data_IF_074489681738
#
_entry.id   IF_074489681738
#
_cell.length_a   1.000
_cell.length_b   1.000
_cell.length_c   1.000
_cell.angle_alpha   90.00
_cell.angle_beta   90.00
_cell.angle_gamma   90.00
#
_symmetry.space_group_name_H-M   'P 1'
#
loop_
_entity.id
_entity.type
_entity.pdbx_description
1 polymer ?
#
# COMPACT_ATOMS: atom_id res chain seq x y z
N UNK A 1 -21.04 16.03 -18.51
CA UNK A 1 -19.77 16.81 -17.53
C UNK A 1 -18.27 16.42 -17.70
N UNK A 2 -17.38 17.14 -18.14
CA UNK A 2 -15.77 16.78 -18.40
C UNK A 2 -15.90 16.60 -16.33
N UNK A 3 -15.42 15.68 -15.95
CA UNK A 3 -14.72 15.21 -14.80
C UNK A 3 -13.29 15.91 -14.83
N UNK A 4 -12.82 17.12 -13.93
CA UNK A 4 -11.63 17.74 -14.75
C UNK A 4 -10.89 16.59 -13.98
N UNK A 5 -9.77 16.08 -14.27
CA UNK A 5 -9.20 15.28 -13.93
C UNK A 5 -8.34 15.11 -12.73
N UNK A 6 -8.54 14.49 -11.34
CA UNK A 6 -8.36 14.80 -9.84
C UNK A 6 -6.87 15.00 -9.89
N UNK A 7 -6.20 15.87 -9.15
CA UNK A 7 -4.75 15.46 -9.31
C UNK A 7 -3.73 14.49 -8.57
N UNK A 8 -3.03 13.77 -9.57
CA UNK A 8 -2.57 12.68 -8.91
C UNK A 8 -1.63 12.37 -7.41
N UNK A 9 -1.15 13.98 -7.19
CA UNK A 9 -0.92 13.89 -6.04
C UNK A 9 -1.36 15.17 -4.76
N UNK A 10 -1.89 14.99 -3.34
CA UNK A 10 -2.30 15.94 -2.82
C UNK A 10 -1.58 17.49 -2.88
N UNK A 11 -1.75 18.51 -3.13
CA UNK A 11 -0.89 19.62 -3.29
C UNK A 11 -1.28 20.11 -1.68
N UNK A 12 -0.31 20.58 -1.45
CA UNK A 12 0.14 21.03 -0.10
C UNK A 12 0.78 22.24 0.44
N UNK A 13 -0.04 23.52 1.48
CA UNK A 13 0.55 24.30 1.27
C UNK A 13 2.17 24.58 1.95
N UNK A 14 2.76 25.56 1.79
CA UNK A 14 4.05 25.70 2.19
C UNK A 14 4.04 25.62 3.58
N UNK A 15 2.83 26.28 4.65
CA UNK A 15 2.67 25.80 5.93
C UNK A 15 2.75 24.02 6.35
N UNK A 16 1.98 23.74 5.75
CA UNK A 16 2.30 21.93 5.75
C UNK A 16 3.17 21.60 5.41
N UNK A 17 4.02 21.89 4.39
CA UNK A 17 5.36 21.25 4.31
C UNK A 17 6.66 21.48 5.11
N UNK A 18 6.52 22.74 5.76
CA UNK A 18 7.31 22.80 7.07
C UNK A 18 7.31 22.26 8.26
N UNK A 19 5.69 22.61 8.24
CA UNK A 19 5.09 21.41 9.81
C UNK A 19 5.45 20.06 9.17
N UNK A 20 5.37 19.19 8.36
CA UNK A 20 5.97 18.10 8.31
C UNK A 20 7.58 17.61 8.38
N UNK A 21 8.46 18.72 7.79
CA UNK A 21 9.87 18.95 8.11
C UNK A 21 10.07 18.98 9.45
N UNK A 22 9.29 19.99 10.04
CA UNK A 22 9.84 19.88 11.43
C UNK A 22 9.53 18.43 12.46
N UNK A 23 8.21 18.18 12.00
CA UNK A 23 8.07 16.21 12.56
C UNK A 23 8.81 15.19 12.07
N UNK A 24 9.64 15.32 10.90
CA UNK A 24 10.64 14.66 10.21
C UNK A 24 11.75 14.83 10.85
N UNK A 25 12.50 15.98 11.35
CA UNK A 25 13.93 16.24 11.99
C UNK A 25 13.61 16.07 14.03
N UNK A 26 12.67 16.20 13.93
CA UNK A 26 12.40 16.23 15.35
C UNK A 26 11.88 14.93 15.90
N UNK A 27 11.55 13.89 15.45
CA UNK A 27 11.33 12.40 15.62
C UNK A 27 12.65 11.52 14.80
N UNK A 28 13.52 11.03 16.10
CA UNK A 28 14.45 10.73 15.75
C UNK A 28 14.17 8.70 15.58
N UNK A 29 12.68 8.45 15.95
CA UNK A 29 12.41 6.55 15.50
C UNK A 29 12.92 6.44 14.11
N UNK A 30 13.60 5.07 13.74
CA UNK A 30 13.58 4.64 12.41
C UNK A 30 11.82 4.05 11.56
N UNK A 31 11.95 5.01 10.60
CA UNK A 31 10.71 5.14 9.56
C UNK A 31 10.10 4.08 9.33
N UNK A 32 8.86 3.39 9.02
CA UNK A 32 8.57 1.94 8.37
C UNK A 32 7.54 2.63 7.33
N UNK A 33 8.33 3.20 6.40
CA UNK A 33 7.17 3.72 5.64
C UNK A 33 6.42 2.57 4.56
N UNK A 34 4.97 2.08 4.45
CA UNK A 34 4.28 1.63 3.80
C UNK A 34 3.41 2.35 2.76
N UNK A 35 2.90 1.75 1.60
CA UNK A 35 2.09 1.83 0.64
C UNK A 35 1.39 0.73 0.32
N UNK A 36 0.35 1.71 0.65
CA UNK A 36 -1.05 0.57 0.33
C UNK A 36 -1.66 0.96 -0.61
N UNK A 37 -2.07 0.76 -2.01
CA UNK A 37 -2.59 0.75 -3.20
C UNK A 37 -3.94 0.25 -2.74
N UNK A 38 -4.88 0.41 -2.74
CA UNK A 38 -6.18 -0.23 -2.87
C UNK A 38 -7.22 0.17 -4.42
N UNK A 39 -7.66 -0.95 -4.44
CA UNK A 39 -8.45 -1.00 -6.26
C UNK A 39 -10.08 -0.20 -5.33
N UNK A 40 -10.50 0.62 -6.30
CA UNK A 40 -11.70 1.40 -6.88
C UNK A 40 -12.29 0.83 -8.04
N UNK A 41 -11.82 -0.17 -8.74
CA UNK A 41 -12.63 -0.56 -10.18
C UNK A 41 -14.42 -0.85 -9.79
N UNK A 42 -15.01 -0.59 -10.70
CA UNK A 42 -16.34 -1.10 -10.78
C UNK A 42 -16.62 -2.49 -9.86
N UNK A 43 -16.05 -3.49 -10.11
CA UNK A 43 -15.64 -5.02 -9.23
C UNK A 43 -15.66 -5.14 -7.77
N UNK A 44 -15.35 -4.09 -7.46
CA UNK A 44 -15.31 -3.93 -5.76
C UNK A 44 -15.90 -3.29 -5.24
N UNK A 45 -17.60 -2.94 -6.30
CA UNK A 45 -18.91 -2.99 -5.36
C UNK A 45 -19.34 -3.79 -5.15
N UNK A 46 -18.80 -5.15 -5.52
CA UNK A 46 -19.38 -6.53 -5.17
C UNK A 46 -18.80 -6.74 -3.93
N UNK A 47 -20.17 -7.44 -2.90
CA UNK A 47 -20.09 -7.76 -1.93
C UNK A 47 -19.70 -6.97 -1.06
N UNK A 48 -19.25 -5.57 -1.48
CA UNK A 48 -19.04 -4.28 -0.28
C UNK A 48 -17.41 -4.42 0.25
N UNK A 49 -16.85 -5.16 -1.01
CA UNK A 49 -15.47 -5.19 -0.88
C UNK A 49 -14.58 -4.17 -0.39
N UNK A 50 -14.75 -2.83 -0.89
CA UNK A 50 -14.19 -2.01 -1.02
C UNK A 50 -14.81 -1.32 0.45
N UNK A 51 -16.11 -1.29 1.03
CA UNK A 51 -15.70 -0.61 2.41
C UNK A 51 -15.99 -1.63 3.24
N UNK A 52 -15.57 -3.12 3.30
CA UNK A 52 -14.89 -4.13 4.02
C UNK A 52 -13.43 -3.79 3.88
N UNK A 53 -12.33 -2.94 2.71
CA UNK A 53 -10.94 -2.73 2.71
C UNK A 53 -11.03 -1.28 3.95
N UNK A 54 -12.09 -0.68 3.60
CA UNK A 54 -11.56 0.78 4.46
C UNK A 54 -11.87 0.37 6.15
N UNK A 55 -13.38 -0.39 6.41
CA UNK A 55 -13.29 -1.03 7.63
C UNK A 55 -12.31 -1.33 8.27
N UNK A 56 -11.61 -2.52 7.68
CA UNK A 56 -9.91 -3.07 7.93
C UNK A 56 -9.14 -1.93 8.33
N UNK A 57 -8.72 -0.89 6.82
CA UNK A 57 -8.17 0.33 7.52
C UNK A 57 -8.16 0.95 8.32
N UNK A 58 -9.06 1.19 8.93
CA UNK A 58 -9.74 1.92 10.20
C UNK A 58 -9.40 1.02 11.79
N UNK A 59 -9.51 -0.17 11.39
CA UNK A 59 -8.84 -0.79 12.36
C UNK A 59 -7.48 -1.31 12.45
N UNK A 60 -7.03 -0.98 11.44
CA UNK A 60 -5.59 -0.94 11.74
C UNK A 60 -4.91 0.28 11.99
N UNK A 61 -5.05 1.32 11.89
CA UNK A 61 -5.01 2.74 12.06
C UNK A 61 -5.20 2.86 13.48
N UNK A 62 -6.21 2.26 14.01
CA UNK A 62 -6.31 2.17 15.29
C UNK A 62 -5.82 1.78 16.04
N UNK A 63 -5.45 0.41 15.70
CA UNK A 63 -3.80 -0.54 16.29
C UNK A 63 -2.50 0.09 16.59
N UNK A 64 -2.53 0.97 15.47
CA UNK A 64 -0.79 1.76 14.60
C UNK A 64 -1.11 3.04 16.05
N UNK A 65 -2.18 3.69 16.25
CA UNK A 65 -1.89 4.72 16.69
C UNK A 65 -1.94 4.01 18.54
N UNK A 66 -2.46 2.99 18.79
CA UNK A 66 -2.25 2.45 20.14
C UNK A 66 -1.27 2.65 20.45
N UNK A 67 0.05 1.98 19.45
CA UNK A 67 1.32 1.34 19.75
C UNK A 67 2.23 2.59 19.89
N UNK A 68 2.81 2.85 20.61
CA UNK A 68 3.40 4.11 20.80
C UNK A 68 4.83 4.04 19.62
N UNK A 69 5.53 2.96 19.81
CA UNK A 69 6.62 2.62 19.08
C UNK A 69 6.43 2.72 17.43
N UNK A 70 5.23 2.00 16.77
CA UNK A 70 4.59 1.65 15.84
C UNK A 70 3.74 3.17 15.60
N UNK A 71 3.44 3.99 16.40
CA UNK A 71 2.71 5.29 15.36
C UNK A 71 3.68 6.47 15.87
N UNK A 72 4.73 6.38 16.54
CA UNK A 72 6.18 7.30 15.64
C UNK A 72 6.81 6.71 14.78
N UNK A 73 7.03 5.51 14.43
CA UNK A 73 7.77 4.90 13.51
C UNK A 73 6.84 4.95 11.71
N UNK A 74 6.10 3.87 12.00
CA UNK A 74 5.13 3.67 10.73
C UNK A 74 4.60 5.74 10.35
N UNK A 75 4.67 5.32 8.68
CA UNK A 75 3.88 6.29 7.65
C UNK A 75 3.03 5.55 6.40
N UNK A 76 2.02 5.79 6.95
CA UNK A 76 1.18 5.42 5.47
C UNK A 76 0.60 6.24 4.72
N UNK A 77 1.27 5.84 3.10
CA UNK A 77 0.71 6.63 1.94
C UNK A 77 -0.44 5.75 1.79
N UNK A 78 -1.71 5.98 1.54
CA UNK A 78 -2.75 5.93 0.84
C UNK A 78 -3.18 6.38 -0.66
N UNK A 79 -2.51 4.83 -1.55
CA UNK A 79 -3.18 5.11 -3.13
C UNK A 79 -4.20 4.40 -3.47
N UNK A 80 -5.63 5.33 -3.85
CA UNK A 80 -6.61 4.55 -4.84
C UNK A 80 -6.11 4.45 -5.91
N UNK A 81 -6.76 3.09 -6.94
CA UNK A 81 -6.22 3.15 -8.15
C UNK A 81 -7.91 2.40 -8.59
N UNK A 82 -8.73 3.37 -9.62
CA UNK A 82 -9.81 2.76 -10.51
C UNK A 82 -10.20 4.19 -11.53
N UNK A 83 -11.00 3.67 -12.39
CA UNK A 83 -11.61 4.55 -13.64
C UNK A 83 -9.91 4.49 -14.51
N UNK A 84 -9.27 5.34 -14.65
CA UNK A 84 -8.39 5.82 -15.77
C UNK A 84 -7.13 6.11 -15.24
N UNK A 85 -6.83 5.65 -13.65
CA UNK A 85 -6.00 6.31 -12.94
C UNK A 85 -5.45 6.08 -11.42
N UNK A 86 -4.43 5.99 -11.15
CA UNK A 86 -4.14 6.39 -9.58
C UNK A 86 -4.09 7.72 -8.92
N UNK A 87 -4.75 8.01 -7.84
CA UNK A 87 -4.62 8.82 -6.58
C UNK A 87 -3.99 8.52 -5.50
N UNK A 88 -2.78 9.46 -5.17
CA UNK A 88 -2.32 9.85 -3.62
C UNK A 88 -3.34 10.28 -2.90
N UNK A 89 -4.30 9.33 -2.08
CA UNK A 89 -5.53 10.20 -1.25
C UNK A 89 -5.13 10.48 0.22
N UNK A 90 -3.63 10.19 0.68
CA UNK A 90 -2.82 10.45 1.24
C UNK A 90 -1.74 10.38 1.64
N UNK A 91 -0.67 10.97 1.39
CA UNK A 91 0.60 11.05 1.10
C UNK A 91 1.38 10.80 2.85
N UNK A 92 2.51 10.27 2.76
CA UNK A 92 3.16 9.25 4.23
C UNK A 92 2.21 10.29 5.33
N UNK A 93 1.62 9.87 6.04
CA UNK A 93 0.87 9.90 7.38
C UNK A 93 1.12 9.01 8.40
N UNK A 94 1.68 9.39 9.66
CA UNK A 94 1.63 8.79 10.60
C UNK A 94 0.22 7.75 11.32
N UNK A 95 -0.03 7.14 12.02
CA UNK A 95 -1.33 6.45 12.15
C UNK A 95 -2.50 7.11 13.09
N UNK A 96 -2.18 8.04 13.72
CA UNK A 96 -2.67 8.69 14.89
C UNK A 96 -3.23 10.15 13.79
N UNK A 97 -2.92 10.75 12.26
CA UNK A 97 -3.34 11.74 12.00
C UNK A 97 -4.13 11.22 10.66
N UNK A 98 -3.71 10.07 10.58
CA UNK A 98 -4.60 9.44 9.16
C UNK A 98 -5.92 9.63 8.96
N UNK A 99 -6.50 10.48 7.94
CA UNK A 99 -7.62 10.20 8.33
C UNK A 99 -7.83 9.35 6.69
N UNK A 100 -8.99 8.58 6.79
CA UNK A 100 -9.40 7.07 5.93
C UNK A 100 -10.33 8.27 4.98
N UNK A 101 -9.77 8.33 3.49
CA UNK A 101 -10.97 8.87 3.00
C UNK A 101 -11.99 8.46 2.44
N UNK A 102 -13.12 8.90 1.80
CA UNK A 102 -14.06 8.37 1.43
C UNK A 102 -13.52 7.80 0.05
N UNK A 103 -14.18 6.61 -0.53
CA UNK A 103 -13.51 6.13 -1.40
C UNK A 103 -14.89 5.46 -2.50
N UNK A 104 -14.79 5.55 -3.42
CA UNK A 104 -16.27 5.66 -4.50
C UNK A 104 -15.89 4.35 -5.67
N UNK A 105 -15.98 3.47 -5.49
CA UNK A 105 -16.02 2.34 -6.52
C UNK A 105 -16.42 2.36 -7.65
N UNK A 106 -15.52 2.73 -9.19
CA UNK A 106 -15.67 3.21 -10.37
C UNK A 106 -14.94 2.49 -11.74
N UNK A 107 -15.40 2.29 -12.73
CA UNK A 107 -14.51 2.73 -13.91
C UNK A 107 -13.66 1.16 -13.98
N UNK A 108 -12.06 0.96 -15.02
CA UNK A 108 -11.29 0.20 -14.83
C UNK A 108 -10.73 0.11 -13.64
N UNK A 109 -9.58 -0.89 -13.98
CA UNK A 109 -8.19 -1.05 -12.65
C UNK A 109 -7.05 -0.95 -13.52
N UNK A 110 -6.56 0.28 -13.41
CA UNK A 110 -5.29 0.85 -13.76
C UNK A 110 -4.00 0.06 -12.69
N UNK A 111 -3.49 -0.72 -12.42
CA UNK A 111 -2.42 -1.31 -11.50
C UNK A 111 -1.31 -0.87 -12.29
N UNK A 112 -1.20 -1.00 -13.38
CA UNK A 112 0.38 -0.43 -13.67
C UNK A 112 0.84 0.78 -13.26
N UNK A 113 -0.15 1.92 -13.28
CA UNK A 113 -0.38 3.45 -12.77
C UNK A 113 -0.16 3.59 -11.31
N UNK A 114 -1.01 2.59 -10.85
CA UNK A 114 -0.71 1.92 -9.45
C UNK A 114 0.70 2.11 -8.56
N UNK A 115 0.84 0.97 -9.18
CA UNK A 115 3.36 0.69 -8.94
C UNK A 115 3.70 2.04 -9.27
N UNK A 116 3.91 2.79 -10.26
CA UNK A 116 4.11 3.67 -10.79
C UNK A 116 4.14 5.01 -10.17
N UNK A 117 2.99 5.16 -9.74
CA UNK A 117 2.62 6.33 -8.94
C UNK A 117 3.14 6.16 -7.31
N UNK A 118 3.22 4.79 -7.08
CA UNK A 118 3.76 4.38 -5.47
C UNK A 118 5.15 4.59 -5.75
N UNK A 119 5.32 4.08 -6.48
CA UNK A 119 7.32 4.45 -6.51
C UNK A 119 7.45 5.67 -6.85
N UNK A 120 6.99 6.49 -7.39
CA UNK A 120 7.23 8.11 -7.60
C UNK A 120 6.88 8.57 -6.10
N UNK A 121 6.16 8.25 -5.43
CA UNK A 121 6.05 8.85 -4.43
C UNK A 121 6.88 8.65 -3.16
N UNK A 122 7.14 7.30 -2.88
CA UNK A 122 8.03 6.44 -2.33
C UNK A 122 9.50 7.18 -2.72
N UNK A 123 9.90 7.10 -3.88
CA UNK A 123 11.35 7.84 -3.98
C UNK A 123 11.55 9.31 -3.47
N UNK A 124 10.30 10.47 -3.79
CA UNK A 124 10.44 12.12 -2.63
C UNK A 124 10.11 11.69 -1.39
N UNK A 125 9.78 10.93 -0.84
CA UNK A 125 9.57 10.25 0.66
C UNK A 125 11.26 9.82 1.02
N UNK A 126 11.76 9.65 0.18
CA UNK A 126 13.32 8.81 0.83
C UNK A 126 14.05 10.11 0.87
N UNK A 127 13.88 10.52 -0.86
CA UNK A 127 14.87 11.78 -0.92
C UNK A 127 14.54 13.01 0.96
N UNK A 128 13.68 12.80 0.77
CA UNK A 128 12.90 13.76 2.38
C UNK A 128 13.71 13.04 4.09
N UNK A 129 13.48 11.64 3.79
CA UNK A 129 14.26 11.01 4.95
C UNK A 129 15.76 11.59 4.74
N UNK A 130 16.62 11.30 3.68
CA UNK A 130 17.87 11.74 3.67
C UNK A 130 18.32 13.11 3.98
N UNK A 131 17.63 13.82 3.66
CA UNK A 131 17.57 15.75 3.90
C UNK A 131 17.27 15.90 5.46
N UNK A 132 16.57 15.34 6.24
CA UNK A 132 16.28 15.05 7.56
C UNK A 132 17.25 14.58 8.25
N UNK A 133 17.82 13.56 8.16
CA UNK A 133 19.03 12.50 8.31
C UNK A 133 17.56 11.29 9.18
N UNK A 134 16.91 10.83 8.48
CA UNK A 134 16.15 10.13 9.36
C UNK A 134 16.23 9.03 8.37
N UNK A 135 16.65 7.94 9.62
CA UNK A 135 16.91 6.18 9.02
C UNK A 135 15.10 5.58 8.76
N UNK A 136 15.27 4.51 7.54
CA UNK A 136 14.15 3.91 7.75
C UNK A 136 14.55 2.22 7.10
N UNK A 137 13.44 1.65 7.53
CA UNK A 137 13.03 0.25 7.43
C UNK A 137 12.96 0.21 5.72
N UNK A 138 13.12 -1.44 5.40
CA UNK A 138 12.64 -1.30 3.54
C UNK A 138 11.31 -1.03 3.66
N UNK A 139 10.70 -0.14 2.72
CA UNK A 139 9.41 -0.07 2.30
C UNK A 139 8.69 -0.90 2.18
N UNK A 140 7.44 -1.05 2.21
CA UNK A 140 6.30 -2.16 1.78
C UNK A 140 5.59 -1.24 1.32
N UNK A 141 5.60 -2.19 0.00
CA UNK A 141 4.33 -1.87 -0.97
C UNK A 141 3.49 -2.89 -0.93
N UNK A 142 1.67 -3.11 -0.52
CA UNK A 142 0.58 -3.73 -0.50
C UNK A 142 -0.13 -3.12 -1.46
N UNK A 143 -0.51 -4.26 -2.92
CA UNK A 143 -1.76 -4.21 -3.78
C UNK A 143 -2.68 -4.78 -3.26
N UNK A 144 -3.64 -4.17 -2.83
CA UNK A 144 -5.11 -5.17 -2.98
C UNK A 144 -6.46 -4.59 -3.89
N UNK A 145 -6.53 -5.71 -5.04
CA UNK A 145 -7.56 -5.62 -5.37
C UNK A 145 -8.55 -7.29 -6.23
N UNK A 146 -9.17 -7.26 -6.78
CA UNK A 146 -10.04 -8.18 -7.48
C UNK A 146 -10.28 -8.31 -8.55
N UNK A 147 -9.16 -7.92 -9.90
CA UNK A 147 -9.07 -7.67 -11.04
C UNK A 147 -8.04 -7.48 -11.68
N UNK A 148 -7.88 -7.83 -13.18
CA UNK A 148 -7.01 -7.47 -13.93
C UNK A 148 -6.65 -6.40 -14.38
N UNK A 149 -5.43 -6.09 -14.95
CA UNK A 149 -5.27 -4.25 -15.63
C UNK A 149 -6.08 -4.14 -16.88
N UNK A 150 -6.82 -3.19 -16.49
CA UNK A 150 -7.53 -2.77 -17.61
C UNK A 150 -6.87 -1.63 -18.60
N UNK A 151 -5.72 -1.59 -18.61
CA UNK A 151 -4.74 -0.60 -19.20
C UNK A 151 -4.21 -1.38 -20.35
N UNK A 152 -2.60 -0.74 -20.47
CA UNK A 152 -1.58 -1.45 -21.49
C UNK A 152 -1.03 -2.45 -20.93
N UNK A 153 -0.60 -3.44 -21.39
CA UNK A 153 -0.06 -5.25 -20.93
C UNK A 153 1.66 -4.70 -21.26
N UNK A 154 1.42 -3.60 -21.98
CA UNK A 154 3.47 -3.39 -21.56
C UNK A 154 3.78 -2.08 -20.65
N UNK A 155 2.96 -1.00 -20.32
CA UNK A 155 2.97 -0.47 -18.85
C UNK A 155 2.89 -1.47 -17.78
N UNK A 156 1.88 -2.31 -17.75
CA UNK A 156 2.01 -3.83 -16.65
C UNK A 156 3.13 -4.59 -16.78
N UNK A 157 3.79 -4.94 -17.55
CA UNK A 157 5.22 -5.05 -17.82
C UNK A 157 6.15 -4.65 -17.39
N UNK A 158 6.43 -3.39 -17.63
CA UNK A 158 7.31 -2.51 -17.25
C UNK A 158 7.13 -2.03 -15.84
N UNK A 159 5.88 -2.01 -15.45
CA UNK A 159 5.67 -2.12 -13.96
C UNK A 159 6.39 -3.23 -12.81
N UNK A 160 5.84 -4.66 -13.51
CA UNK A 160 6.23 -5.60 -12.79
C UNK A 160 7.93 -5.87 -12.88
N UNK A 161 9.12 -5.41 -13.98
CA UNK A 161 10.20 -5.63 -13.79
C UNK A 161 11.03 -4.60 -13.27
N UNK A 162 10.38 -3.38 -12.67
CA UNK A 162 10.88 -2.27 -11.92
C UNK A 162 10.28 -3.14 -10.34
N UNK A 163 9.30 -3.51 -10.31
CA UNK A 163 9.04 -4.10 -8.32
C UNK A 163 10.19 -5.18 -8.88
N UNK A 164 10.39 -5.83 -9.69
CA UNK A 164 10.88 -7.44 -9.79
C UNK A 164 12.58 -6.79 -9.08
N UNK A 165 13.13 -6.07 -9.88
CA UNK A 165 14.28 -5.05 -9.90
C UNK A 165 14.69 -4.15 -8.55
N UNK A 166 13.93 -3.87 -7.62
CA UNK A 166 13.44 -2.95 -6.26
C UNK A 166 13.51 -4.18 -5.25
N UNK A 167 12.64 -5.16 -5.39
CA UNK A 167 12.64 -6.04 -4.81
C UNK A 167 13.86 -7.25 -4.55
N UNK A 168 14.41 -7.82 -5.76
CA UNK A 168 16.19 -8.51 -5.80
C UNK A 168 16.90 -7.66 -4.77
N UNK A 169 17.03 -6.34 -5.57
CA UNK A 169 17.77 -5.39 -4.61
C UNK A 169 17.16 -4.97 -3.23
N UNK A 170 16.80 -6.06 -2.50
CA UNK A 170 16.04 -5.80 -1.06
C UNK A 170 15.40 -4.30 -0.68
N UNK A 171 15.44 -3.06 -1.94
CA UNK A 171 14.72 -1.86 -1.82
C UNK A 171 13.42 -1.83 -1.21
N UNK A 172 12.77 -2.34 -1.62
CA UNK A 172 10.94 -2.83 -1.62
C UNK A 172 10.89 -4.11 -1.36
N UNK A 173 9.90 -4.14 -0.08
CA UNK A 173 9.11 -5.38 0.11
C UNK A 173 7.52 -5.11 -0.51
N UNK A 174 7.31 -6.13 -1.44
CA UNK A 174 5.89 -6.55 -2.27
C UNK A 174 5.01 -7.42 -1.61
N UNK A 175 3.75 -6.64 -1.18
CA UNK A 175 2.90 -8.00 -1.32
C UNK A 175 1.56 -7.78 -2.05
N UNK A 176 1.28 -8.54 -2.58
CA UNK A 176 -0.05 -8.67 -3.68
C UNK A 176 -1.05 -9.79 -2.95
N UNK A 177 -2.17 -9.13 -2.88
CA UNK A 177 -3.81 -9.75 -2.11
C UNK A 177 -4.94 -9.24 -2.90
N UNK A 178 -4.96 -10.21 -3.65
CA UNK A 178 -6.14 -10.66 -4.17
C UNK A 178 -7.65 -11.16 -3.46
N UNK A 179 -8.73 -10.39 -3.84
CA UNK A 179 -10.20 -10.66 -3.23
C UNK A 179 -11.14 -11.23 -4.20
N UNK A 180 -11.99 -12.06 -3.94
CA UNK A 180 -13.04 -12.15 -4.89
C UNK A 180 -13.84 -13.47 -4.61
N UNK A 181 -14.62 -14.20 -5.83
CA UNK A 181 -14.86 -15.40 -5.55
C UNK A 181 -13.97 -16.58 -5.62
N UNK A 182 -13.72 -17.94 -5.27
CA UNK A 182 -13.25 -18.54 -5.34
C UNK A 182 -12.39 -19.02 -6.39
N UNK A 183 -13.97 -19.51 -7.23
CA UNK A 183 -13.97 -20.53 -8.37
C UNK A 183 -13.99 -19.33 -9.39
N UNK A 184 -13.82 -18.00 -9.11
CA UNK A 184 -13.63 -17.03 -10.40
C UNK A 184 -12.24 -16.09 -10.05
N UNK A 185 -11.39 -16.17 -9.42
CA UNK A 185 -10.09 -15.83 -9.28
C UNK A 185 -9.51 -15.26 -10.86
N UNK A 186 -9.53 -13.94 -10.72
CA UNK A 186 -8.84 -13.66 -12.31
C UNK A 186 -7.62 -12.39 -11.07
N UNK A 187 -6.77 -13.00 -10.85
CA UNK A 187 -5.08 -12.29 -10.40
C UNK A 187 -3.75 -12.13 -11.16
N UNK A 188 -4.33 -12.62 -12.96
CA UNK A 188 -3.25 -12.48 -13.72
C UNK A 188 -2.34 -11.70 -13.34
N UNK A 189 -2.48 -10.41 -13.20
CA UNK A 189 -1.92 -9.11 -13.53
C UNK A 189 -1.03 -9.01 -11.98
N UNK A 190 -1.62 -9.24 -10.81
CA UNK A 190 -0.97 -9.29 -9.66
C UNK A 190 0.29 -10.34 -9.72
N UNK A 191 0.01 -11.59 -9.97
CA UNK A 191 0.82 -12.35 -10.23
C UNK A 191 1.59 -11.91 -10.77
N UNK A 192 1.85 -11.24 -11.76
CA UNK A 192 2.67 -10.84 -12.96
C UNK A 192 3.44 -9.82 -11.93
N UNK A 193 2.44 -8.77 -10.91
CA UNK A 193 3.16 -7.82 -10.38
C UNK A 193 4.16 -8.10 -9.33
N UNK A 194 3.71 -9.21 -8.61
CA UNK A 194 4.36 -10.31 -7.25
C UNK A 194 5.85 -10.60 -8.01
N UNK A 195 7.03 -10.33 -7.16
CA UNK A 195 8.04 -10.28 -7.79
C UNK A 195 8.78 -11.73 -6.96
N UNK A 196 8.24 -12.73 -6.53
CA UNK A 196 8.09 -13.82 -6.27
C UNK A 196 7.24 -14.90 -6.83
N UNK A 197 6.36 -14.15 -7.91
CA UNK A 197 4.99 -14.88 -8.13
C UNK A 197 3.43 -15.15 -7.34
N UNK A 198 3.73 -14.96 -6.22
CA UNK A 198 2.74 -15.22 -5.21
C UNK A 198 2.18 -14.20 -5.17
N UNK A 199 0.59 -15.07 -5.05
CA UNK A 199 -0.09 -13.66 -4.33
C UNK A 199 -1.23 -14.40 -3.25
N UNK A 200 -1.53 -13.08 -2.19
CA UNK A 200 -2.32 -13.78 -0.94
C UNK A 200 -3.77 -13.64 -1.45
N UNK A 201 -4.19 -14.79 -1.54
CA UNK A 201 -5.97 -14.60 -1.58
C UNK A 201 -6.21 -14.55 -0.12
N UNK A 202 -7.52 -13.43 -0.14
CA UNK A 202 -7.91 -13.27 1.17
C UNK A 202 -9.13 -13.83 1.56
N UNK A 203 -9.24 -14.89 2.07
CA UNK A 203 -11.01 -16.21 2.29
C UNK A 203 -11.71 -15.01 2.74
N UNK A 204 -12.91 -15.13 2.62
CA UNK A 204 -14.47 -14.65 2.93
C UNK A 204 -13.88 -13.16 3.42
N UNK A 205 -13.86 -12.19 2.34
CA UNK A 205 -13.22 -11.02 2.81
C UNK A 205 -12.51 -10.92 4.34
N UNK A 206 -11.49 -11.20 5.10
CA UNK A 206 -11.41 -11.29 5.90
C UNK A 206 -10.47 -9.72 6.35
N UNK A 207 -10.63 -8.73 5.92
CA UNK A 207 -9.82 -7.17 5.58
C UNK A 207 -9.43 -7.20 6.92
N UNK A 208 -9.92 -7.54 8.61
CA UNK A 208 -10.30 -7.45 9.75
C UNK A 208 -8.64 -8.05 10.03
N UNK A 209 -8.70 -9.15 9.84
CA UNK A 209 -7.52 -10.18 10.42
C UNK A 209 -6.04 -10.22 9.38
N UNK A 210 -6.60 -9.92 8.42
CA UNK A 210 -5.35 -9.08 7.20
C UNK A 210 -4.62 -8.08 8.24
N UNK A 211 -5.35 -7.32 8.36
CA UNK A 211 -5.12 -5.72 8.76
C UNK A 211 -4.62 -5.99 10.34
N UNK A 212 -5.12 -6.59 10.98
CA UNK A 212 -4.50 -7.14 12.55
C UNK A 212 -2.80 -8.29 12.41
N UNK A 213 -2.98 -8.86 11.13
CA UNK A 213 -1.80 -9.19 10.63
C UNK A 213 -0.64 -8.56 10.33
N UNK A 214 -0.97 -7.73 9.56
CA UNK A 214 -0.42 -6.12 8.63
C UNK A 214 0.39 -5.96 10.33
N UNK A 215 -0.45 -5.23 11.37
CA UNK A 215 -0.41 -4.57 12.40
C UNK A 215 1.03 -5.17 13.43
N UNK A 216 0.55 -6.58 13.85
CA UNK A 216 1.45 -7.64 14.37
C UNK A 216 3.01 -7.70 13.12
N UNK A 217 2.85 -7.84 12.19
CA UNK A 217 4.03 -7.49 11.22
C UNK A 217 4.80 -6.54 11.73
N UNK A 218 4.18 -5.56 10.85
CA UNK A 218 5.04 -4.21 11.41
C UNK A 218 5.55 -3.61 12.64
N UNK A 219 4.89 -4.31 13.51
CA UNK A 219 5.41 -4.18 15.15
C UNK A 219 6.61 -4.53 15.60
N UNK A 220 6.55 -5.83 15.08
CA UNK A 220 7.92 -6.41 14.78
C UNK A 220 9.30 -6.13 14.21
N UNK A 221 8.64 -5.51 13.15
CA UNK A 221 9.66 -4.99 12.04
C UNK A 221 9.86 -3.67 13.02
N UNK A 222 9.45 -2.69 13.78
CA UNK A 222 9.79 -1.37 14.18
C UNK A 222 10.32 -1.36 15.43
N UNK A 223 10.44 -2.56 16.08
CA UNK A 223 10.90 -2.99 17.13
C UNK A 223 12.49 -4.30 16.80
N UNK A 224 12.62 -4.35 15.76
CA UNK A 224 13.68 -4.93 15.19
C UNK A 224 15.23 -4.08 14.91
N UNK A 225 16.20 -4.40 14.63
CA UNK A 225 17.58 -3.64 14.58
C UNK A 225 17.76 -3.11 13.06
N UNK A 226 17.95 -2.05 12.41
CA UNK A 226 17.86 -1.52 11.35
C UNK A 226 18.95 -2.21 10.93
N UNK A 227 18.88 -2.65 9.72
CA UNK A 227 19.60 -3.89 8.74
C UNK A 227 18.94 -5.38 8.96
N UNK A 228 18.12 -5.82 9.71
CA UNK A 228 17.60 -6.79 9.99
C UNK A 228 16.57 -7.69 8.70
N UNK A 229 15.85 -8.52 8.09
CA UNK A 229 14.69 -9.01 7.14
C UNK A 229 13.78 -8.23 7.62
N UNK A 230 12.99 -8.06 7.18
CA UNK A 230 11.63 -7.62 7.31
C UNK A 230 10.67 -8.75 7.77
N UNK A 231 10.29 -9.16 8.91
CA UNK A 231 8.80 -10.38 8.83
C UNK A 231 8.05 -10.04 8.56
N UNK A 232 7.56 -11.40 7.63
CA UNK A 232 6.36 -11.16 7.23
C UNK A 232 5.62 -12.45 8.61
N UNK A 233 4.80 -12.45 9.33
CA UNK A 233 3.79 -13.18 10.21
C UNK A 233 2.94 -14.39 9.12
N UNK A 234 2.97 -15.57 9.26
CA UNK A 234 2.76 -16.63 8.69
C UNK A 234 0.91 -15.83 8.04
N UNK A 235 0.76 -16.63 7.44
CA UNK A 235 -0.55 -15.93 6.63
C UNK A 235 -1.93 -17.05 6.77
N UNK A 236 -1.82 -17.70 7.66
CA UNK A 236 -2.88 -18.97 7.72
C UNK A 236 -4.33 -19.08 8.32
N UNK A 237 -4.29 -17.45 8.62
CA UNK A 237 -5.26 -17.60 9.48
C UNK A 237 -6.40 -16.39 8.40
N UNK A 238 -5.82 -15.75 8.17
CA UNK A 238 -6.68 -14.75 6.73
C UNK A 238 -6.45 -15.32 5.59
N UNK A 239 -5.95 -15.39 4.95
CA UNK A 239 -5.26 -15.90 3.55
C UNK A 239 -4.50 -17.24 3.01
N UNK A 240 -4.41 -17.68 1.93
CA UNK A 240 -4.28 -18.64 1.10
C UNK A 240 -3.08 -18.24 -0.14
N UNK A 241 -1.99 -18.42 0.05
CA UNK A 241 -0.80 -18.58 -1.01
C UNK A 241 -1.64 -18.66 -2.50
N UNK A 242 -1.77 -18.22 -3.84
CA UNK A 242 -2.00 -18.65 -5.06
C UNK A 242 -0.83 -18.44 -5.99
N UNK A 243 -0.02 -19.48 -5.96
CA UNK A 243 0.88 -19.54 -6.98
C UNK A 243 0.92 -19.76 -8.02
N UNK A 244 1.88 -18.87 -9.24
CA UNK A 244 1.96 -18.65 -10.94
C UNK A 244 2.22 -20.69 -11.07
N UNK A 245 1.27 -21.12 -12.09
CA UNK A 245 1.52 -22.79 -12.61
C UNK A 245 2.39 -22.79 -13.73
#
# INVERSE_FOLDING_TARGET
MKNGARNKFPQKTPEEYLLEEEKLSSNSETRVPIILCVDCSFSMRQQRRLEKVLEGLQKFRREMAADLIACQSVELCLISFGGDQAIVERDFTPPDRLEIPHLTADGGTPLADAVMTALENLEKRKVRYDDNGNSYYRPWLILVGDGDESGSSQALDQAAAVLKAESDAKHLSVLCVTVGDEDKIECSSLMKLAPDGKVQYLRDLKFGEFFSWLSRSIQKTSQSMSGEEVYFAPTTSWGEVLERK
#
